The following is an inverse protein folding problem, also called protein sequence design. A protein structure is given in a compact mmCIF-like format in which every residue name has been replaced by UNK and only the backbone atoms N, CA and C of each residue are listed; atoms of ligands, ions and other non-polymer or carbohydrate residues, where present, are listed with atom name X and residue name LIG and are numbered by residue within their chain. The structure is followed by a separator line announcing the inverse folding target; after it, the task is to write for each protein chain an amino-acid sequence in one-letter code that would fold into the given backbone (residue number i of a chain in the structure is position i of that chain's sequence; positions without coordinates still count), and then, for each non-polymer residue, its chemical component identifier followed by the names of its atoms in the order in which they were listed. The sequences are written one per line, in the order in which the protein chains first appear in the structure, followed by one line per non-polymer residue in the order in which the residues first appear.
data_IF_287678646435
#
_entry.id   IF_287678646435
#
_cell.length_a   1.000
_cell.length_b   1.000
_cell.length_c   1.000
_cell.angle_alpha   90.00
_cell.angle_beta   90.00
_cell.angle_gamma   90.00
#
_symmetry.space_group_name_H-M   'P 1'
#
loop_
_entity.id
_entity.type
_entity.pdbx_description
1 polymer ?
#
# COMPACT_ATOMS: atom_id res chain seq x y z
N UNK A 1 -11.19 -17.58 -23.36
CA UNK A 1 -10.03 -17.25 -22.40
C UNK A 1 -11.04 -15.84 -21.36
N UNK A 2 -10.81 -14.98 -21.93
CA UNK A 2 -11.21 -13.43 -20.93
C UNK A 2 -12.64 -13.94 -20.37
N UNK A 3 -13.43 -14.30 -20.03
CA UNK A 3 -14.47 -14.91 -19.15
C UNK A 3 -13.91 -15.35 -17.94
N UNK A 4 -13.17 -15.93 -18.25
CA UNK A 4 -12.38 -16.98 -17.17
C UNK A 4 -11.25 -15.76 -16.69
N UNK A 5 -10.55 -14.86 -16.93
CA UNK A 5 -10.15 -14.34 -16.25
C UNK A 5 -10.99 -13.23 -15.86
N UNK A 6 -11.83 -12.68 -16.49
CA UNK A 6 -12.75 -11.42 -15.83
C UNK A 6 -13.56 -12.16 -14.41
N UNK A 7 -13.72 -13.26 -14.19
CA UNK A 7 -14.74 -14.05 -13.07
C UNK A 7 -13.09 -14.01 -12.21
N UNK A 8 -11.93 -14.43 -12.42
CA UNK A 8 -11.11 -15.00 -11.28
C UNK A 8 -10.78 -12.80 -11.12
N UNK A 9 -10.89 -12.00 -11.86
CA UNK A 9 -10.24 -11.12 -11.54
C UNK A 9 -11.43 -10.36 -10.79
N UNK A 10 -12.50 -10.54 -10.85
CA UNK A 10 -14.01 -9.84 -10.29
C UNK A 10 -14.05 -10.64 -8.66
N UNK A 11 -13.80 -11.86 -8.87
CA UNK A 11 -13.76 -12.42 -7.93
C UNK A 11 -12.19 -11.92 -6.55
N UNK A 12 -11.43 -11.96 -7.54
CA UNK A 12 -10.07 -10.89 -6.34
C UNK A 12 -10.87 -9.47 -5.67
N UNK A 13 -10.97 -8.89 -7.01
CA UNK A 13 -11.64 -7.40 -6.66
C UNK A 13 -13.31 -7.82 -5.16
N UNK A 14 -13.90 -8.68 -5.43
CA UNK A 14 -15.12 -8.68 -4.53
C UNK A 14 -14.14 -9.38 -3.27
N UNK A 15 -12.89 -9.92 -2.76
CA UNK A 15 -12.47 -10.30 -1.64
C UNK A 15 -11.97 -9.42 -1.08
N UNK A 16 -10.85 -8.52 -2.34
CA UNK A 16 -9.87 -7.30 -2.15
C UNK A 16 -11.27 -6.24 -1.34
N UNK A 17 -11.99 -6.28 -1.86
CA UNK A 17 -13.46 -5.29 -1.42
C UNK A 17 -13.63 -5.58 0.35
N UNK A 18 -13.77 -6.72 0.64
CA UNK A 18 -14.35 -7.32 1.58
C UNK A 18 -13.23 -6.86 3.02
N UNK A 19 -11.92 -7.12 2.53
CA UNK A 19 -10.71 -7.09 3.27
C UNK A 19 -10.50 -5.62 3.48
N UNK A 20 -10.50 -4.94 2.31
CA UNK A 20 -11.04 -3.07 2.26
C UNK A 20 -11.92 -2.78 3.88
N UNK A 21 -13.14 -3.51 3.50
CA UNK A 21 -13.67 -2.89 4.36
C UNK A 21 -13.47 -3.48 6.16
N UNK A 22 -12.77 -4.58 6.09
CA UNK A 22 -12.05 -5.03 7.56
C UNK A 22 -11.56 -4.41 7.79
N UNK A 23 -10.38 -3.98 7.23
CA UNK A 23 -9.28 -3.16 7.47
C UNK A 23 -9.97 -1.15 7.89
N UNK A 24 -10.71 -0.61 7.07
CA UNK A 24 -11.47 0.22 7.91
C UNK A 24 -12.22 0.03 9.27
N UNK A 25 -12.85 -0.93 8.92
CA UNK A 25 -13.54 -0.97 10.62
C UNK A 25 -12.11 -1.11 11.53
N UNK A 26 -10.91 -1.53 11.58
CA UNK A 26 -9.96 -2.10 12.16
C UNK A 26 -9.87 -0.68 12.71
N UNK A 27 -9.49 0.09 11.65
CA UNK A 27 -9.15 1.72 11.93
C UNK A 27 -9.92 2.08 12.76
N UNK A 28 -11.45 2.12 12.33
CA UNK A 28 -12.63 2.63 13.53
C UNK A 28 -12.23 2.59 14.87
N UNK A 29 -12.45 1.06 15.40
CA UNK A 29 -12.05 0.63 16.47
C UNK A 29 -10.99 0.95 17.01
N UNK A 30 -9.51 0.82 16.24
CA UNK A 30 -8.13 1.37 16.77
C UNK A 30 -8.17 2.88 17.40
N UNK A 31 -9.38 3.74 16.71
CA UNK A 31 -8.96 5.19 17.35
C UNK A 31 -9.69 4.85 18.43
N UNK A 32 -10.97 4.28 18.75
CA UNK A 32 -12.09 4.32 19.54
C UNK A 32 -11.48 3.59 21.14
N UNK A 33 -10.66 2.74 20.31
CA UNK A 33 -9.99 1.47 21.33
C UNK A 33 -8.33 0.92 21.49
N UNK A 34 -7.62 2.46 21.41
CA UNK A 34 -6.52 2.53 21.18
C UNK A 34 -5.63 1.37 20.67
N UNK A 35 -5.93 1.30 19.29
CA UNK A 35 -5.49 0.28 18.14
C UNK A 35 -5.43 -1.18 18.61
N UNK A 36 -6.65 -1.56 19.19
CA UNK A 36 -6.57 -2.93 19.71
C UNK A 36 -6.81 -4.12 18.66
N UNK A 37 -6.88 -3.91 16.98
CA UNK A 37 -6.07 -4.59 15.97
C UNK A 37 -4.88 -4.54 15.75
N UNK A 38 -3.93 -3.24 16.46
CA UNK A 38 -2.78 -3.11 15.73
C UNK A 38 -3.14 -2.66 14.12
N UNK A 39 -3.91 -2.16 13.63
CA UNK A 39 -4.47 -1.57 12.15
C UNK A 39 -3.31 -0.24 11.98
N UNK A 40 -3.60 -0.02 13.06
CA UNK A 40 -2.99 2.20 12.76
C UNK A 40 -1.64 1.72 13.02
N UNK A 41 -1.33 0.89 13.85
CA UNK A 41 0.60 0.68 14.04
C UNK A 41 1.06 0.00 12.58
N UNK A 42 0.41 -1.07 11.73
CA UNK A 42 0.71 -1.61 10.94
C UNK A 42 0.36 -0.93 10.18
N UNK A 43 -0.33 0.03 9.69
CA UNK A 43 -0.37 1.29 8.56
C UNK A 43 0.80 1.96 8.70
N UNK A 44 1.17 2.43 9.85
CA UNK A 44 2.65 3.08 10.24
C UNK A 44 4.11 3.03 9.44
N UNK A 45 3.93 1.31 10.06
CA UNK A 45 5.11 0.53 9.33
C UNK A 45 5.23 0.38 8.19
N UNK A 46 4.02 -0.06 7.28
CA UNK A 46 3.70 0.08 6.01
C UNK A 46 4.30 1.51 5.29
N UNK A 47 3.89 2.65 5.85
CA UNK A 47 4.29 3.81 5.30
C UNK A 47 5.25 4.17 5.53
N UNK A 48 6.17 3.60 6.67
CA UNK A 48 7.27 3.87 6.84
C UNK A 48 8.19 3.08 5.89
N UNK A 49 8.17 2.08 5.41
CA UNK A 49 8.89 1.41 4.30
C UNK A 49 8.34 1.71 3.31
N UNK A 50 7.50 2.46 3.13
CA UNK A 50 7.49 3.00 1.45
C UNK A 50 7.97 4.40 1.19
N UNK A 51 7.70 5.18 2.79
CA UNK A 51 9.01 6.44 2.81
C UNK A 51 10.67 6.16 2.83
N UNK A 52 11.19 5.17 2.83
CA UNK A 52 12.54 4.50 3.06
C UNK A 52 12.89 4.28 1.32
N UNK A 53 12.05 3.49 0.98
CA UNK A 53 12.29 2.76 -0.02
C UNK A 53 12.03 3.68 -1.16
N UNK A 54 11.34 4.11 -0.95
CA UNK A 54 10.39 5.71 -1.82
C UNK A 54 11.83 6.74 -2.01
N UNK A 55 12.17 7.25 -0.70
CA UNK A 55 13.28 8.09 -0.84
C UNK A 55 14.38 7.65 -1.18
N UNK A 56 14.88 5.86 -1.66
CA UNK A 56 15.90 5.98 -2.12
C UNK A 56 15.82 5.59 -3.54
N UNK A 57 14.53 5.51 -4.02
CA UNK A 57 13.82 5.92 -5.43
C UNK A 57 14.38 6.66 -6.30
N UNK A 58 13.54 8.05 -5.24
CA UNK A 58 13.95 9.33 -5.50
C UNK A 58 15.58 9.70 -5.92
N UNK A 59 16.60 9.48 -5.00
CA UNK A 59 17.69 9.56 -4.84
C UNK A 59 18.71 8.93 -6.30
N UNK A 60 17.88 7.87 -6.56
CA UNK A 60 18.53 6.79 -7.23
C UNK A 60 17.89 7.75 -9.04
N UNK A 61 16.75 8.10 -8.73
CA UNK A 61 16.52 8.95 -10.12
C UNK A 61 17.43 10.07 -10.03
N UNK A 62 17.72 10.67 -9.06
CA UNK A 62 18.69 12.29 -9.37
C UNK A 62 19.71 12.11 -9.36
N UNK A 63 20.58 10.97 -8.94
CA UNK A 63 21.75 10.32 -9.70
C UNK A 63 22.02 10.13 -10.83
N UNK A 64 20.86 9.49 -11.93
CA UNK A 64 20.58 9.27 -13.00
C UNK A 64 20.42 10.18 -13.94
N UNK A 65 19.55 11.69 -13.31
CA UNK A 65 19.35 12.42 -14.05
C UNK A 65 20.76 13.43 -14.02
N UNK A 66 21.41 13.83 -12.97
CA UNK A 66 22.76 14.22 -12.69
C UNK A 66 23.89 13.95 -13.33
N UNK A 67 24.07 12.67 -13.77
CA UNK A 67 24.85 11.65 -14.96
C UNK A 67 24.68 12.62 -16.32
N UNK A 68 23.44 12.46 -16.46
CA UNK A 68 22.95 12.59 -17.83
C UNK A 68 23.20 14.01 -18.33
N UNK A 69 22.87 14.77 -17.33
CA UNK A 69 23.17 16.86 -17.31
C UNK A 69 25.02 16.91 -17.28
N UNK A 70 26.12 15.70 -17.40
CA UNK A 70 27.11 15.85 -17.02
C UNK A 70 27.76 16.02 -18.23
N UNK A 71 27.32 15.19 -19.42
CA UNK A 71 27.47 15.41 -21.05
C UNK A 71 26.98 16.84 -21.40
#
# INVERSE_FOLDING_TARGET
MNKAFESVTSFVTDITSLLQGLVVLGIVVGILFDDYFGVIAGLGDLMSKFGDAGFAGLLALMLIVFWYNKK
#
